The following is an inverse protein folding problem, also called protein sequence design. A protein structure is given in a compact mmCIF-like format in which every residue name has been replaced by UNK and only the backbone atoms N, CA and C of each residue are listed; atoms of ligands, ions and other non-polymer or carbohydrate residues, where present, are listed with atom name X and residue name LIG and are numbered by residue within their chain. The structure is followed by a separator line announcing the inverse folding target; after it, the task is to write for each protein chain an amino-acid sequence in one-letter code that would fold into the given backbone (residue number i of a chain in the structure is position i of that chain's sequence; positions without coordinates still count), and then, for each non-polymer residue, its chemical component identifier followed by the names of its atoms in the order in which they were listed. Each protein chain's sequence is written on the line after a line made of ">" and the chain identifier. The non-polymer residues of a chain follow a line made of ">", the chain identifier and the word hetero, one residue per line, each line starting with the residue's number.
data_IF_817153909826
#
_entry.id   IF_817153909826
#
_cell.length_a   1.000
_cell.length_b   1.000
_cell.length_c   1.000
_cell.angle_alpha   90.00
_cell.angle_beta   90.00
_cell.angle_gamma   90.00
#
_symmetry.space_group_name_H-M   'P 1'
#
loop_
_entity.id
_entity.type
_entity.pdbx_description
1 polymer ?
#
# COMPACT_ATOMS: atom_id res chain seq x y z
N UNK A 1 5.94 -19.43 2.47
CA UNK A 1 5.50 -18.75 1.17
C UNK A 1 6.11 -18.68 0.06
N UNK A 2 4.92 -18.88 -0.83
CA UNK A 2 5.39 -19.11 -2.21
C UNK A 2 6.34 -17.89 -2.96
N UNK A 3 6.17 -16.89 -2.68
CA UNK A 3 6.04 -15.44 -3.26
C UNK A 3 7.63 -15.06 -2.79
N UNK A 4 7.93 -14.91 -1.00
CA UNK A 4 8.81 -14.68 -0.39
C UNK A 4 10.14 -14.17 -1.05
N UNK A 5 10.60 -12.59 -1.34
CA UNK A 5 11.67 -11.98 -1.36
C UNK A 5 11.79 -12.35 -3.61
N UNK A 6 10.77 -12.75 -3.94
CA UNK A 6 11.39 -13.06 -5.71
C UNK A 6 11.19 -11.94 -6.09
N UNK A 7 11.55 -11.77 -7.03
CA UNK A 7 11.61 -10.35 -8.11
C UNK A 7 10.11 -11.04 -9.36
N UNK A 8 9.44 -10.25 -9.88
CA UNK A 8 7.73 -10.62 -10.58
C UNK A 8 8.25 -11.67 -11.32
N UNK A 9 9.64 -11.65 -12.32
CA UNK A 9 9.79 -12.81 -12.91
C UNK A 9 10.14 -13.65 -12.56
N UNK A 10 10.70 -13.78 -11.36
CA UNK A 10 11.44 -15.14 -10.57
C UNK A 10 9.92 -15.87 -9.87
N UNK A 11 8.84 -14.92 -9.46
CA UNK A 11 7.79 -15.26 -8.58
C UNK A 11 6.57 -15.70 -9.67
N UNK A 12 7.05 -15.44 -11.31
CA UNK A 12 5.71 -15.41 -12.04
C UNK A 12 4.85 -14.70 -11.93
N UNK A 13 4.84 -13.73 -11.13
CA UNK A 13 3.25 -12.93 -10.38
C UNK A 13 3.84 -10.82 -11.00
N UNK A 14 3.11 -10.40 -11.97
CA UNK A 14 2.79 -9.31 -12.40
C UNK A 14 1.93 -8.09 -11.80
N UNK A 15 2.49 -7.03 -11.08
CA UNK A 15 1.74 -5.95 -10.83
C UNK A 15 0.86 -5.91 -11.46
N UNK A 16 -0.68 -6.07 -11.92
CA UNK A 16 -1.89 -5.73 -12.79
C UNK A 16 -1.46 -4.57 -13.45
N UNK A 17 -1.38 -3.08 -12.34
CA UNK A 17 -0.57 -1.89 -12.63
C UNK A 17 1.00 -1.52 -12.81
N UNK A 18 1.41 -1.14 -13.78
CA UNK A 18 2.93 -0.97 -13.44
C UNK A 18 3.14 0.47 -13.09
N UNK A 19 4.35 0.35 -12.75
CA UNK A 19 4.81 1.44 -11.82
C UNK A 19 4.74 3.19 -12.49
N UNK A 20 3.84 4.28 -11.89
CA UNK A 20 4.04 5.33 -12.64
C UNK A 20 4.14 6.88 -11.73
N UNK A 21 4.43 7.81 -12.32
CA UNK A 21 4.17 8.84 -11.29
C UNK A 21 2.60 9.24 -11.57
N UNK A 22 2.14 9.14 -10.52
CA UNK A 22 1.35 9.76 -10.22
C UNK A 22 0.44 11.19 -10.24
N UNK A 23 -0.97 11.46 -10.81
CA UNK A 23 -1.31 12.97 -10.52
C UNK A 23 -1.56 13.65 -9.32
N UNK A 24 -1.84 14.88 -9.14
CA UNK A 24 -2.60 15.12 -8.15
C UNK A 24 -3.94 14.63 -7.64
N UNK A 25 -4.81 14.67 -8.67
CA UNK A 25 -6.11 13.90 -8.59
C UNK A 25 -5.92 12.54 -8.12
N UNK A 26 -5.33 11.77 -8.88
CA UNK A 26 -5.07 10.46 -8.00
C UNK A 26 -4.24 10.36 -6.44
N UNK A 27 -3.69 11.00 -6.42
CA UNK A 27 -3.43 11.11 -4.93
C UNK A 27 -4.33 11.39 -4.26
N UNK A 28 -5.16 12.33 -3.95
CA UNK A 28 -5.97 12.94 -3.65
C UNK A 28 -7.42 11.79 -3.70
N UNK A 29 -7.81 11.22 -4.43
CA UNK A 29 -8.57 9.86 -4.70
C UNK A 29 -7.75 9.14 -3.71
N UNK A 30 -6.77 8.56 -4.09
CA UNK A 30 -6.14 7.23 -3.27
C UNK A 30 -5.91 7.40 -1.60
N UNK A 31 -5.74 9.22 -1.34
CA UNK A 31 -5.55 9.62 0.16
C UNK A 31 -7.26 9.68 1.24
N UNK A 32 -8.41 9.39 -0.03
CA UNK A 32 -9.72 9.68 1.03
C UNK A 32 -10.15 8.85 1.86
N UNK A 33 -9.26 7.47 1.76
CA UNK A 33 -9.32 6.64 3.09
C UNK A 33 -9.46 7.32 4.36
N UNK A 34 -8.38 8.12 4.19
CA UNK A 34 -7.49 8.26 5.28
C UNK A 34 -7.84 10.07 5.69
N UNK A 35 -7.91 10.49 6.91
CA UNK A 35 -8.47 12.13 7.38
C UNK A 35 -7.18 12.53 6.87
N UNK A 36 -7.85 13.89 6.65
CA UNK A 36 -6.63 14.94 6.22
C UNK A 36 -5.72 14.76 7.56
N UNK A 37 -4.53 14.96 7.15
CA UNK A 37 -3.02 15.31 7.80
C UNK A 37 -3.09 13.90 8.67
N UNK A 38 -3.46 12.56 8.30
CA UNK A 38 -3.05 11.14 9.14
C UNK A 38 -1.96 10.76 8.46
N UNK A 39 -1.11 11.10 9.96
CA UNK A 39 0.52 10.31 10.03
C UNK A 39 0.51 9.17 10.58
N UNK A 40 1.11 8.11 10.39
CA UNK A 40 1.74 7.27 11.34
C UNK A 40 2.52 7.65 12.36
N UNK A 41 2.04 7.44 13.77
CA UNK A 41 2.89 7.39 15.03
C UNK A 41 4.00 6.12 14.97
N UNK A 42 4.14 5.60 14.55
CA UNK A 42 4.81 3.97 14.38
C UNK A 42 4.51 3.73 13.01
N UNK A 43 5.99 2.78 13.05
CA UNK A 43 6.14 1.50 12.04
C UNK A 43 5.01 0.62 12.00
N UNK A 44 4.68 -0.11 13.79
CA UNK A 44 3.66 -1.10 13.72
C UNK A 44 2.29 -0.95 12.72
N UNK A 45 2.16 0.64 13.19
CA UNK A 45 0.73 1.45 12.30
C UNK A 45 0.55 0.98 10.81
N UNK A 46 1.76 1.11 10.44
CA UNK A 46 2.39 0.67 8.85
C UNK A 46 1.82 -0.62 8.53
N UNK A 47 2.61 -1.60 9.35
CA UNK A 47 2.87 -2.83 8.95
C UNK A 47 0.96 -3.62 8.97
N UNK A 48 -0.22 -2.73 10.47
CA UNK A 48 -1.37 -3.26 10.31
C UNK A 48 -2.03 -2.37 9.78
N UNK A 49 -2.20 -1.69 8.92
CA UNK A 49 -3.04 -0.47 7.89
C UNK A 49 -4.22 -0.93 7.50
N UNK A 50 -4.08 -2.58 7.61
CA UNK A 50 -5.50 -3.16 6.83
C UNK A 50 -6.49 -4.22 7.68
N UNK A 51 -6.12 -4.27 8.87
CA UNK A 51 -6.31 -4.87 9.78
C UNK A 51 -7.17 -4.29 11.23
N UNK A 52 -9.02 -4.75 10.87
CA UNK A 52 -9.41 -4.12 12.02
C UNK A 52 -8.65 -4.16 13.42
N UNK A 53 -8.52 -3.06 14.27
CA UNK A 53 -8.11 -3.06 15.29
C UNK A 53 -9.59 -3.51 16.30
N UNK A 54 -9.52 -5.00 16.49
CA UNK A 54 -10.72 -4.56 17.53
C UNK A 54 -10.74 -4.03 18.56
N UNK A 55 -11.32 -3.28 19.75
CA UNK A 55 -11.70 -1.94 20.60
C UNK A 55 -10.43 -2.90 21.80
#
# INVERSE_FOLDING_TARGET
>A
LKKGGKLPEAAGMWPAQKPYRPTVHQLHRNGRKFPPNYLHESWLDFLYWDTELEP
#
